data_IF_659408349415
#
_entry.id   IF_659408349415
#
_cell.length_a   1.000
_cell.length_b   1.000
_cell.length_c   1.000
_cell.angle_alpha   90.00
_cell.angle_beta   90.00
_cell.angle_gamma   90.00
#
_symmetry.space_group_name_H-M   'P 1'
#
loop_
_entity.id
_entity.type
_entity.pdbx_description
1 polymer ?
#
# COMPACT_ATOMS: atom_id res chain seq x y z
N UNK A 1 8.37 -34.00 -17.90
CA UNK A 1 8.37 -33.00 -18.62
C UNK A 1 7.10 -31.96 -17.78
N UNK A 2 7.94 -31.47 -16.29
CA UNK A 2 6.92 -30.83 -15.69
C UNK A 2 6.47 -29.17 -15.84
N UNK A 3 5.74 -29.01 -16.41
CA UNK A 3 5.09 -27.57 -16.85
C UNK A 3 5.76 -26.41 -16.11
N UNK A 4 5.98 -25.94 -16.58
CA UNK A 4 7.14 -24.47 -16.31
C UNK A 4 6.09 -23.29 -16.02
N UNK A 5 5.84 -22.92 -15.00
CA UNK A 5 4.83 -21.71 -14.43
C UNK A 5 5.31 -20.56 -14.74
N UNK A 6 4.83 -20.24 -15.86
CA UNK A 6 5.50 -18.88 -16.61
C UNK A 6 4.64 -17.95 -15.52
N UNK A 7 5.71 -17.28 -14.80
CA UNK A 7 5.28 -16.12 -14.13
C UNK A 7 5.18 -15.42 -14.80
N UNK A 8 3.63 -14.67 -15.32
CA UNK A 8 3.62 -13.66 -15.79
C UNK A 8 3.44 -12.08 -14.98
N UNK A 9 4.32 -11.66 -14.85
CA UNK A 9 4.02 -10.32 -14.00
C UNK A 9 3.49 -9.46 -14.39
N UNK A 10 2.21 -9.08 -14.43
CA UNK A 10 1.08 -8.46 -14.20
C UNK A 10 1.83 -7.21 -13.46
N UNK A 11 1.70 -6.25 -14.09
CA UNK A 11 2.17 -5.23 -13.31
C UNK A 11 1.17 -4.53 -12.70
N UNK A 12 0.38 -5.04 -11.58
CA UNK A 12 -0.68 -4.67 -10.96
C UNK A 12 0.07 -2.78 -10.23
N UNK A 13 -0.62 -2.01 -10.42
CA UNK A 13 -0.36 -0.85 -10.32
C UNK A 13 -0.54 -0.85 -8.91
N UNK A 14 -0.01 0.18 -8.24
CA UNK A 14 0.21 0.37 -6.29
C UNK A 14 -1.39 0.31 -6.23
N UNK A 15 -1.94 -0.49 -5.69
CA UNK A 15 -3.34 -0.45 -5.01
C UNK A 15 -3.28 0.19 -3.77
N UNK A 16 -4.23 1.08 -3.23
CA UNK A 16 -4.73 1.61 -2.28
C UNK A 16 -4.57 0.90 -0.51
N UNK A 17 -3.69 1.00 0.05
CA UNK A 17 -3.74 -0.11 1.65
C UNK A 17 -5.44 0.12 1.79
N UNK A 18 -5.40 1.22 1.70
CA UNK A 18 -7.11 0.89 2.56
C UNK A 18 -8.04 0.28 1.69
N UNK A 19 -7.89 0.17 0.77
CA UNK A 19 -8.96 0.19 -0.24
C UNK A 19 -8.77 -1.66 -0.59
N UNK A 20 -7.73 -1.91 0.02
CA UNK A 20 -7.24 -3.59 -0.63
C UNK A 20 -7.85 -4.08 1.25
N UNK A 21 -7.86 -3.27 2.20
CA UNK A 21 -8.15 -4.24 3.18
C UNK A 21 -9.13 -3.92 3.56
N UNK A 22 -10.19 -3.38 3.19
CA UNK A 22 -12.12 -2.82 3.61
C UNK A 22 -11.81 -2.21 4.90
N UNK A 23 -10.59 -0.76 4.90
CA UNK A 23 -10.77 -0.28 6.20
C UNK A 23 -10.96 0.52 5.66
N UNK A 24 -12.12 1.83 5.28
CA UNK A 24 -12.92 2.88 5.19
C UNK A 24 -12.26 3.94 5.97
N UNK A 25 -12.10 3.77 7.42
CA UNK A 25 -11.84 5.08 8.32
C UNK A 25 -10.39 4.65 9.12
N UNK A 26 -9.70 5.67 8.95
CA UNK A 26 -8.29 5.93 9.75
C UNK A 26 -8.41 6.26 10.97
N UNK A 27 -8.14 5.47 11.75
CA UNK A 27 -7.87 5.60 13.20
C UNK A 27 -6.81 6.17 13.26
N UNK A 28 -6.51 7.63 14.16
CA UNK A 28 -5.44 8.02 14.86
C UNK A 28 -4.54 7.25 15.71
N UNK A 29 -5.40 6.44 16.45
CA UNK A 29 -4.66 5.77 17.61
C UNK A 29 -3.90 4.80 17.12
N UNK A 30 -4.20 4.11 16.20
CA UNK A 30 -3.32 3.15 15.13
C UNK A 30 -1.86 3.57 14.71
N UNK A 31 -1.17 4.01 15.64
CA UNK A 31 0.21 4.20 15.42
C UNK A 31 0.83 2.88 14.24
N UNK A 32 0.71 2.21 14.23
CA UNK A 32 1.96 0.51 13.80
C UNK A 32 1.43 1.04 12.39
N UNK A 33 -0.44 1.36 11.70
CA UNK A 33 -0.37 1.55 10.37
C UNK A 33 -0.01 3.07 10.02
N UNK A 34 -0.22 3.90 10.86
CA UNK A 34 0.26 4.90 10.34
C UNK A 34 1.31 5.40 9.77
N UNK A 35 2.44 4.54 11.12
CA UNK A 35 3.78 4.61 10.91
C UNK A 35 4.55 4.04 9.36
N UNK A 36 3.54 3.48 8.68
CA UNK A 36 3.77 2.73 7.24
C UNK A 36 3.87 4.15 6.36
N UNK A 37 2.99 4.76 6.72
CA UNK A 37 2.53 6.32 5.88
C UNK A 37 3.40 7.42 6.06
N UNK A 38 4.73 6.91 6.72
CA UNK A 38 5.56 8.50 7.22
C UNK A 38 6.72 7.80 6.68
N UNK A 39 8.10 8.83 6.00
CA UNK A 39 9.53 8.76 6.43
C UNK A 39 10.22 8.76 7.15
N UNK A 40 11.18 8.55 7.29
CA UNK A 40 12.54 8.06 8.36
C UNK A 40 12.41 9.38 8.99
N UNK A 41 12.26 10.36 8.57
CA UNK A 41 12.34 11.68 8.96
C UNK A 41 10.73 12.37 9.29
N UNK A 42 9.91 11.04 9.65
CA UNK A 42 8.32 11.39 10.32
C UNK A 42 7.80 12.39 9.60
N UNK A 43 7.93 12.95 8.42
CA UNK A 43 7.36 13.36 7.26
C UNK A 43 6.38 12.59 6.61
N UNK A 44 5.18 13.04 6.63
CA UNK A 44 4.01 12.23 5.72
C UNK A 44 4.56 11.78 4.06
N UNK A 45 4.29 10.54 4.08
CA UNK A 45 5.07 9.96 2.79
C UNK A 45 3.97 10.47 1.71
N UNK A 46 4.67 11.20 0.45
CA UNK A 46 4.11 11.34 -0.55
C UNK A 46 3.24 10.40 -1.44
N UNK A 47 2.26 10.66 -2.03
CA UNK A 47 1.15 9.32 -2.54
C UNK A 47 2.13 8.83 -3.89
N UNK A 48 3.17 9.02 -4.49
CA UNK A 48 3.39 8.06 -5.56
C UNK A 48 4.50 6.59 -4.50
N UNK A 49 4.42 6.92 -3.65
CA UNK A 49 5.44 6.37 -2.45
C UNK A 49 4.15 5.87 -1.41
N UNK A 50 3.60 5.90 -1.09
CA UNK A 50 2.24 5.37 -0.08
C UNK A 50 1.37 4.25 -0.91
N UNK A 51 1.02 4.66 -2.04
CA UNK A 51 -0.26 4.11 -2.82
C UNK A 51 -1.38 4.14 -2.47
N UNK A 52 -1.58 5.44 -1.79
CA UNK A 52 -3.17 5.67 -1.07
C UNK A 52 -4.04 6.44 -2.69
N UNK A 53 -4.96 5.57 -2.48
CA UNK A 53 -5.88 6.75 -3.16
C UNK A 53 -6.48 7.88 -3.10
N UNK A 54 -6.75 9.10 -4.18
CA UNK A 54 -7.17 10.75 -3.52
C UNK A 54 -8.53 11.04 -2.51
N UNK A 55 -9.38 9.37 -2.97
CA UNK A 55 -10.62 9.16 -3.29
C UNK A 55 -11.12 10.38 -4.38
#
# INVERSE_FOLDING_TARGET
MLKTKTQTTIFKGKQCYYCVNNRLAVDYKDIGTLRKFVSSYMKIAPRRRSGLCAL
#
